data_IF_702180628972
#
_entry.id   IF_702180628972
#
_cell.length_a   1.000
_cell.length_b   1.000
_cell.length_c   1.000
_cell.angle_alpha   90.00
_cell.angle_beta   90.00
_cell.angle_gamma   90.00
#
_symmetry.space_group_name_H-M   'P 1'
#
loop_
_entity.id
_entity.type
_entity.pdbx_description
1 polymer ?
#
# COMPACT_ATOMS: atom_id res chain seq x y z
N UNK A 1 29.97 -11.01 -4.60
CA UNK A 1 29.89 -9.64 -4.46
C UNK A 1 30.03 -9.18 -3.66
N UNK A 2 31.32 -8.56 -3.84
CA UNK A 2 31.48 -7.64 -2.47
C UNK A 2 31.14 -6.67 -2.44
N UNK A 3 30.04 -6.09 -1.86
CA UNK A 3 29.51 -4.52 -1.54
C UNK A 3 30.05 -4.02 -0.55
N UNK A 4 31.51 -3.53 -0.65
CA UNK A 4 32.32 -2.33 0.20
C UNK A 4 31.98 -1.34 -0.47
N UNK A 5 31.66 -0.41 -0.06
CA UNK A 5 31.76 0.88 -0.65
C UNK A 5 31.25 2.03 1.51
N UNK A 6 31.38 3.19 1.61
CA UNK A 6 31.10 3.86 2.58
C UNK A 6 29.45 4.13 2.46
N UNK A 7 28.68 3.50 3.42
CA UNK A 7 27.35 3.33 3.25
C UNK A 7 26.38 4.99 3.54
N UNK A 8 26.71 5.50 2.79
CA UNK A 8 25.71 7.01 2.34
C UNK A 8 24.31 6.98 1.61
N UNK A 9 23.91 5.62 0.48
CA UNK A 9 23.04 5.14 0.16
C UNK A 9 22.52 3.89 0.31
N UNK A 10 21.16 3.42 0.61
CA UNK A 10 20.58 2.27 0.84
C UNK A 10 20.54 1.28 -0.43
N UNK A 11 21.30 0.82 -0.65
CA UNK A 11 20.77 0.02 -1.99
C UNK A 11 19.99 -0.46 -2.52
N UNK A 12 19.25 -0.24 -3.62
CA UNK A 12 17.97 -0.14 -3.86
C UNK A 12 17.77 -1.78 -4.88
N UNK A 13 17.13 -3.11 -4.59
CA UNK A 13 16.61 -3.88 -5.26
C UNK A 13 15.25 -3.58 -6.25
N UNK A 14 15.87 -3.50 -7.40
CA UNK A 14 14.24 -3.19 -8.07
C UNK A 14 14.05 -5.13 -8.66
N UNK A 15 12.71 -5.30 -7.97
CA UNK A 15 12.22 -7.01 -8.70
C UNK A 15 11.96 -6.37 -9.86
N UNK A 16 12.15 -6.89 -11.00
CA UNK A 16 11.43 -6.48 -12.70
C UNK A 16 11.03 -8.18 -12.90
N UNK A 17 9.90 -7.88 -12.51
CA UNK A 17 9.24 -9.28 -12.92
C UNK A 17 8.00 -9.30 -13.97
N UNK A 18 8.80 -10.20 -15.02
CA UNK A 18 7.43 -10.57 -16.23
C UNK A 18 6.57 -11.28 -15.12
N UNK A 19 5.53 -11.15 -14.97
CA UNK A 19 4.23 -11.85 -14.41
C UNK A 19 3.84 -12.74 -15.50
N UNK A 20 3.90 -13.86 -16.02
CA UNK A 20 3.33 -14.77 -16.56
C UNK A 20 1.50 -14.71 -16.46
N UNK A 21 1.00 -14.71 -17.44
CA UNK A 21 -0.58 -14.78 -17.71
C UNK A 21 -1.05 -13.57 -17.37
N UNK A 22 -0.68 -12.59 -17.54
CA UNK A 22 -1.64 -11.43 -17.38
C UNK A 22 -1.56 -10.54 -15.93
N UNK A 23 -1.00 -11.54 -15.05
CA UNK A 23 -0.85 -11.52 -13.66
C UNK A 23 -0.58 -9.64 -13.49
N UNK A 24 -0.75 -8.60 -12.66
CA UNK A 24 -0.39 -7.62 -12.19
C UNK A 24 0.27 -7.59 -10.73
N UNK A 25 0.29 -8.90 -10.18
CA UNK A 25 0.94 -9.11 -8.90
C UNK A 25 1.47 -10.32 -8.52
N UNK A 26 2.90 -10.17 -7.87
CA UNK A 26 2.85 -11.48 -7.42
C UNK A 26 2.45 -12.37 -6.56
N UNK A 27 2.05 -13.48 -6.66
CA UNK A 27 1.35 -14.36 -5.62
C UNK A 27 2.02 -14.39 -4.18
N UNK A 28 1.52 -14.74 -3.50
CA UNK A 28 2.02 -15.10 -2.10
C UNK A 28 3.06 -15.86 -2.44
N UNK A 29 4.18 -16.10 -1.69
CA UNK A 29 4.93 -16.81 -1.39
C UNK A 29 6.62 -16.40 -0.74
N UNK A 30 7.85 -17.27 -1.05
CA UNK A 30 8.85 -16.91 -0.68
C UNK A 30 9.53 -16.98 -2.13
N UNK A 31 10.53 -15.90 -2.91
CA UNK A 31 11.12 -16.18 -4.34
C UNK A 31 12.82 -15.78 -3.78
N UNK A 32 13.24 -16.57 -3.67
CA UNK A 32 14.62 -16.47 -3.85
C UNK A 32 15.63 -15.38 -4.81
N UNK A 33 16.18 -14.20 -4.63
CA UNK A 33 16.17 -13.27 -5.65
C UNK A 33 17.60 -13.46 -5.91
N UNK A 34 18.68 -13.79 -4.57
CA UNK A 34 19.78 -14.32 -4.43
C UNK A 34 20.57 -15.25 -3.55
N UNK A 35 21.66 -15.58 -4.15
CA UNK A 35 22.63 -16.36 -3.83
C UNK A 35 23.83 -15.24 -2.49
N UNK A 36 24.30 -15.53 -1.54
CA UNK A 36 24.84 -14.95 -0.74
C UNK A 36 25.57 -15.16 -0.14
N UNK A 37 27.11 -15.47 -0.38
CA UNK A 37 28.09 -16.08 0.70
C UNK A 37 27.91 -15.13 2.16
N UNK A 38 28.04 -13.62 2.01
CA UNK A 38 28.60 -13.04 3.01
C UNK A 38 27.66 -11.98 2.36
N UNK A 39 27.15 -10.67 3.54
CA UNK A 39 26.34 -9.88 3.62
C UNK A 39 27.50 -8.96 4.78
N UNK A 40 27.61 -7.94 4.62
CA UNK A 40 28.31 -6.93 5.19
C UNK A 40 27.34 -5.99 5.54
N UNK A 41 26.68 -5.50 6.40
CA UNK A 41 25.62 -4.55 6.81
C UNK A 41 24.30 -5.13 7.18
N UNK A 42 23.08 -4.80 7.17
CA UNK A 42 21.64 -5.43 7.49
C UNK A 42 21.07 -5.40 6.33
N UNK A 43 20.21 -6.18 6.46
CA UNK A 43 18.84 -6.65 5.32
C UNK A 43 18.24 -5.31 5.10
N UNK A 44 18.06 -5.10 6.62
CA UNK A 44 17.15 -3.75 6.54
C UNK A 44 17.62 -2.31 6.20
N UNK A 45 19.15 -2.00 5.70
CA UNK A 45 19.57 -1.15 4.97
C UNK A 45 19.14 -0.91 3.37
N UNK A 46 18.59 -1.95 2.90
CA UNK A 46 18.14 -2.61 1.38
C UNK A 46 16.57 -1.78 1.13
N UNK A 47 16.39 -1.20 0.47
CA UNK A 47 15.02 -0.85 -0.18
C UNK A 47 14.51 -1.80 -1.70
N UNK A 48 13.80 -2.44 -1.40
CA UNK A 48 12.69 -3.31 -1.96
C UNK A 48 11.89 -2.26 -2.99
N UNK A 49 12.21 -2.34 -4.47
CA UNK A 49 10.97 -1.84 -4.86
C UNK A 49 10.43 -2.67 -5.98
N UNK A 50 9.72 -2.27 -6.83
CA UNK A 50 8.94 -2.95 -7.83
C UNK A 50 7.78 -3.76 -7.33
N UNK A 51 7.89 -4.21 -6.13
CA UNK A 51 6.57 -4.78 -5.50
C UNK A 51 5.48 -4.01 -5.43
N UNK A 52 4.29 -3.97 -5.97
CA UNK A 52 3.45 -3.49 -5.68
C UNK A 52 2.48 -4.24 -4.31
N UNK A 53 2.94 -4.31 -2.94
CA UNK A 53 2.71 -4.83 -1.56
C UNK A 53 3.51 -4.24 -0.54
N UNK A 54 2.65 -3.60 0.27
CA UNK A 54 3.38 -3.37 1.80
C UNK A 54 3.58 -4.74 2.22
N UNK A 55 2.64 -6.03 2.13
CA UNK A 55 2.84 -6.92 3.01
C UNK A 55 3.93 -8.16 2.32
N UNK A 56 5.42 -7.48 2.25
CA UNK A 56 6.89 -7.91 1.87
C UNK A 56 7.93 -7.82 2.44
N UNK A 57 8.86 -9.04 3.39
CA UNK A 57 9.90 -8.76 4.02
C UNK A 57 10.88 -9.36 3.05
N UNK A 58 11.91 -8.31 3.38
CA UNK A 58 13.27 -8.91 2.92
C UNK A 58 13.85 -9.67 3.92
N UNK A 59 14.74 -10.51 3.63
CA UNK A 59 15.39 -11.52 4.90
C UNK A 59 16.67 -12.31 4.10
N UNK A 60 17.38 -12.81 4.71
CA UNK A 60 18.18 -13.85 4.40
C UNK A 60 18.15 -14.59 5.27
N UNK A 61 17.93 -16.36 4.62
CA UNK A 61 17.78 -17.75 5.28
C UNK A 61 18.85 -18.69 4.53
N UNK A 62 19.57 -18.93 4.87
CA UNK A 62 20.03 -20.30 4.29
C UNK A 62 21.13 -19.59 3.35
N UNK A 63 21.55 -18.43 3.41
CA UNK A 63 22.87 -17.80 2.41
C UNK A 63 22.18 -17.54 1.13
N UNK A 64 20.38 -17.18 1.51
CA UNK A 64 19.49 -16.98 0.44
C UNK A 64 19.35 -15.20 1.00
N UNK A 65 19.49 -14.36 -0.20
CA UNK A 65 18.39 -13.45 -0.23
C UNK A 65 16.74 -13.48 -0.67
N UNK A 66 15.94 -13.48 0.05
CA UNK A 66 14.48 -13.99 -0.24
C UNK A 66 13.52 -12.38 0.13
N UNK A 67 12.84 -12.43 -0.82
CA UNK A 67 11.25 -11.64 -0.96
C UNK A 67 10.41 -12.93 -0.46
N UNK A 68 9.54 -12.38 0.81
CA UNK A 68 8.55 -13.01 1.13
C UNK A 68 7.32 -12.23 1.06
N UNK A 69 6.35 -12.35 0.01
CA UNK A 69 5.22 -11.67 -0.15
C UNK A 69 4.57 -12.94 0.44
N UNK A 70 3.73 -11.79 1.43
CA UNK A 70 2.37 -12.39 2.25
C UNK A 70 1.37 -12.14 1.48
N UNK A 71 -0.10 -13.41 1.98
CA UNK A 71 -1.00 -13.09 1.27
C UNK A 71 -1.87 -12.35 1.62
N UNK A 72 -2.73 -11.53 0.01
CA UNK A 72 -3.09 -10.21 0.25
C UNK A 72 -4.49 -10.55 -0.62
N UNK A 73 -5.87 -9.94 -0.23
CA UNK A 73 -6.86 -10.49 -0.64
C UNK A 73 -6.91 -9.83 -2.35
N UNK A 74 -7.82 -10.03 -3.07
CA UNK A 74 -7.95 -9.38 -4.25
C UNK A 74 -8.44 -7.91 -4.04
N UNK A 75 -8.52 -7.36 -5.22
CA UNK A 75 -9.07 -5.54 -4.45
C UNK A 75 -10.90 -5.87 -5.23
N UNK A 76 -11.49 -4.93 -3.98
CA UNK A 76 -12.59 -5.37 -3.71
C UNK A 76 -13.10 -3.76 -3.40
N UNK A 77 -14.94 -3.51 -3.60
CA UNK A 77 -15.49 -2.50 -2.85
C UNK A 77 -15.33 -2.53 -1.44
N UNK A 78 -14.67 -1.84 -1.30
CA UNK A 78 -14.71 -1.45 0.47
C UNK A 78 -15.33 0.07 0.98
N UNK A 79 -15.57 -0.18 1.91
CA UNK A 79 -16.06 0.59 3.07
C UNK A 79 -15.28 1.32 4.14
N UNK A 80 -14.91 2.64 4.12
CA UNK A 80 -14.07 3.34 5.01
C UNK A 80 -15.13 3.01 6.37
N UNK A 81 -14.15 2.97 7.20
CA UNK A 81 -14.97 2.83 8.82
C UNK A 81 -14.31 3.86 10.16
N UNK A 82 -13.19 3.39 9.25
CA UNK A 82 -12.23 4.19 10.66
C UNK A 82 -12.05 3.96 11.97
N UNK A 83 -12.46 2.59 12.18
CA UNK A 83 -12.75 1.91 13.19
C UNK A 83 -11.16 1.98 14.00
N UNK A 84 -10.26 1.48 13.51
CA UNK A 84 -8.94 1.39 14.49
C UNK A 84 -8.54 2.47 14.25
N UNK A 85 -8.32 3.72 13.48
CA UNK A 85 -7.79 4.85 13.71
C UNK A 85 -7.94 5.69 12.30
N UNK A 86 -7.95 6.56 12.19
CA UNK A 86 -8.17 8.06 10.87
C UNK A 86 -6.93 7.36 9.76
N UNK A 87 -6.07 6.49 10.12
CA UNK A 87 -4.84 5.81 8.95
C UNK A 87 -5.71 5.30 7.91
N UNK A 88 -5.00 5.95 6.68
CA UNK A 88 -5.31 5.08 5.43
C UNK A 88 -4.14 4.39 4.95
N UNK A 89 -3.32 3.30 5.38
CA UNK A 89 -2.61 2.58 4.73
C UNK A 89 -2.92 1.54 3.56
N UNK A 90 -1.54 0.83 3.66
CA UNK A 90 -1.77 -0.32 2.70
C UNK A 90 -1.58 -1.60 3.48
N UNK A 91 -3.19 -2.48 3.82
CA UNK A 91 -3.24 -3.59 3.96
C UNK A 91 -2.44 -3.73 5.93
N UNK A 92 -2.38 -2.44 6.29
CA UNK A 92 -1.81 -2.52 8.03
C UNK A 92 -2.81 -3.07 8.41
N UNK A 93 -3.37 -1.60 8.46
CA UNK A 93 -4.72 -1.02 9.66
C UNK A 93 -5.98 -1.52 9.18
N UNK A 94 -7.10 -2.65 9.67
CA UNK A 94 -8.31 -2.74 9.54
C UNK A 94 -8.86 -1.48 8.92
N UNK A 95 -8.99 -0.64 9.00
CA UNK A 95 -9.88 0.35 8.71
C UNK A 95 -11.41 0.80 8.00
N UNK A 96 -11.24 -0.07 6.98
CA UNK A 96 -12.11 -0.86 6.41
C UNK A 96 -12.68 -1.80 6.33
N UNK A 97 -14.09 -1.55 5.63
CA UNK A 97 -14.99 -3.38 5.74
C UNK A 97 -15.29 -3.89 3.88
N UNK A 98 -15.85 -4.71 3.97
CA UNK A 98 -16.00 -5.83 3.07
C UNK A 98 -17.40 -6.16 3.97
N UNK A 99 -18.57 -5.56 3.45
CA UNK A 99 -19.66 -6.08 3.92
C UNK A 99 -19.77 -5.74 5.42
N UNK A 100 -19.49 -6.83 6.16
CA UNK A 100 -19.32 -6.47 7.74
C UNK A 100 -18.18 -7.44 8.17
N UNK A 101 -16.95 -7.53 7.55
CA UNK A 101 -15.79 -8.12 8.12
C UNK A 101 -14.75 -6.79 7.70
N UNK A 102 -14.20 -6.85 9.01
CA UNK A 102 -12.98 -6.20 9.16
C UNK A 102 -11.98 -5.83 7.82
N UNK A 103 -11.44 -5.31 7.50
CA UNK A 103 -10.17 -5.18 6.29
C UNK A 103 -9.29 -4.34 5.72
N UNK A 104 -7.84 -4.22 5.81
CA UNK A 104 -6.90 -3.55 5.33
C UNK A 104 -7.26 -2.85 3.84
N UNK A 105 -6.96 -1.70 3.38
CA UNK A 105 -7.02 -1.09 2.21
C UNK A 105 -5.61 -2.30 1.20
N UNK A 106 -6.32 -2.73 -0.20
CA UNK A 106 -5.04 -3.33 -1.02
C UNK A 106 -5.35 -2.23 -2.58
N UNK A 107 -4.16 -2.11 -2.89
CA UNK A 107 -4.20 -1.30 -4.38
C UNK A 107 -4.94 -1.77 -5.82
N UNK A 108 -5.65 -1.19 -6.01
CA UNK A 108 -6.90 -1.63 -6.80
C UNK A 108 -8.26 -1.75 -6.43
N UNK A 109 -8.72 -1.15 -5.17
CA UNK A 109 -9.74 -1.01 -4.72
C UNK A 109 -10.45 -0.37 -4.94
N UNK A 110 -11.79 -0.12 -5.13
CA UNK A 110 -12.90 0.57 -4.72
C UNK A 110 -13.50 1.22 -3.40
N UNK A 111 -13.06 2.32 -3.26
CA UNK A 111 -13.27 3.27 -1.78
C UNK A 111 -14.24 4.13 -1.91
N UNK A 112 -15.19 3.47 -0.76
CA UNK A 112 -16.22 4.30 -0.65
C UNK A 112 -16.31 5.16 0.68
N UNK A 113 -16.25 6.33 1.12
CA UNK A 113 -16.90 6.76 2.13
C UNK A 113 -18.06 7.83 2.79
N UNK A 114 -18.65 7.22 3.94
CA UNK A 114 -19.71 7.93 4.13
C UNK A 114 -20.25 8.05 5.25
N UNK A 115 -21.54 8.28 6.04
CA UNK A 115 -21.75 9.07 7.20
C UNK A 115 -21.35 8.30 8.15
N UNK A 116 -21.03 6.57 8.35
CA UNK A 116 -21.37 5.67 9.44
C UNK A 116 -19.93 5.74 9.63
N UNK A 117 -18.74 6.70 9.07
CA UNK A 117 -17.61 6.26 9.35
C UNK A 117 -17.46 7.32 10.91
N UNK A 118 -16.49 6.78 11.46
CA UNK A 118 -15.88 6.91 13.00
C UNK A 118 -15.11 8.29 13.21
N UNK A 119 -14.01 8.32 11.62
CA UNK A 119 -13.38 8.98 11.98
C UNK A 119 -13.35 9.75 10.34
N UNK A 120 -13.30 10.94 9.84
CA UNK A 120 -13.50 11.63 8.65
C UNK A 120 -12.08 12.37 8.67
N UNK A 121 -11.47 12.67 9.10
CA UNK A 121 -10.27 12.65 9.02
C UNK A 121 -9.20 11.99 9.00
N UNK A 122 -8.83 11.70 7.83
CA UNK A 122 -8.28 10.35 6.93
C UNK A 122 -6.34 10.51 7.39
N UNK A 123 -6.04 10.04 7.25
CA UNK A 123 -4.27 10.40 7.26
C UNK A 123 -3.55 9.43 6.22
N UNK A 124 -3.11 9.93 5.09
CA UNK A 124 -2.58 8.97 4.34
C UNK A 124 -1.01 8.94 4.49
N UNK A 125 -0.77 8.05 4.87
CA UNK A 125 0.83 8.04 5.44
C UNK A 125 1.99 7.48 4.22
N UNK A 126 1.24 6.75 3.08
CA UNK A 126 2.29 6.81 2.25
C UNK A 126 1.03 6.35 1.00
N UNK A 127 1.96 6.34 -0.25
CA UNK A 127 1.58 6.64 -1.31
C UNK A 127 0.07 5.26 -1.85
N UNK A 128 -1.11 5.75 -1.99
CA UNK A 128 -2.41 4.68 -2.44
C UNK A 128 -3.19 4.67 -3.33
N UNK A 129 -3.51 3.52 -3.65
CA UNK A 129 -3.55 3.34 -5.49
C UNK A 129 -5.13 2.65 -5.49
N UNK A 130 -5.61 3.60 -5.47
CA UNK A 130 -7.38 3.18 -5.17
C UNK A 130 -8.24 2.70 -6.92
N UNK A 131 -8.48 2.14 -7.17
CA UNK A 131 -9.30 2.14 -8.55
C UNK A 131 -10.61 3.05 -8.68
N UNK A 132 -10.92 3.61 -7.65
CA UNK A 132 -11.97 4.56 -7.72
C UNK A 132 -12.05 5.02 -5.63
N UNK A 133 -12.52 6.18 -5.96
CA UNK A 133 -12.95 6.65 -4.57
C UNK A 133 -14.25 7.59 -4.82
N UNK A 134 -15.15 7.38 -4.13
CA UNK A 134 -16.63 7.72 -3.60
C UNK A 134 -16.64 8.27 -2.84
N UNK A 135 -17.37 9.56 -2.48
CA UNK A 135 -17.51 10.06 -1.21
C UNK A 135 -19.16 10.38 -1.13
N UNK A 136 -19.89 9.85 -0.77
CA UNK A 136 -21.31 9.55 -0.11
C UNK A 136 -21.37 10.05 0.97
N UNK A 137 -21.33 11.02 1.56
CA UNK A 137 -21.68 12.14 2.85
C UNK A 137 -22.30 13.20 3.13
N UNK A 138 -23.33 13.58 3.97
CA UNK A 138 -23.64 14.85 4.50
C UNK A 138 -22.30 15.70 5.31
N UNK A 139 -21.59 14.99 5.76
CA UNK A 139 -20.49 15.51 6.51
C UNK A 139 -18.78 15.98 5.75
N UNK A 140 -18.25 16.85 6.44
CA UNK A 140 -16.87 16.94 5.85
C UNK A 140 -15.93 15.49 6.21
N UNK A 141 -15.66 15.47 4.51
CA UNK A 141 -13.58 14.59 4.76
C UNK A 141 -12.82 15.58 4.31
N UNK A 142 -12.10 15.32 5.37
CA UNK A 142 -10.43 15.49 5.49
C UNK A 142 -9.26 14.76 5.12
N UNK A 143 -8.75 14.68 3.88
CA UNK A 143 -7.54 13.80 3.80
C UNK A 143 -6.56 14.80 3.85
N UNK A 144 -5.05 14.14 4.57
CA UNK A 144 -4.39 14.60 4.92
C UNK A 144 -2.94 13.77 5.24
N UNK A 145 -2.18 14.26 5.23
CA UNK A 145 -0.90 13.27 5.54
C UNK A 145 0.24 13.83 4.33
N UNK A 146 1.45 12.83 4.65
CA UNK A 146 2.53 12.85 3.80
C UNK A 146 2.80 11.68 2.55
N UNK A 147 1.85 10.99 2.62
CA UNK A 147 1.79 10.47 1.35
C UNK A 147 0.24 10.89 0.58
N UNK A 148 0.37 10.42 -0.74
CA UNK A 148 -0.54 10.90 -1.65
C UNK A 148 -1.40 9.63 -2.17
N UNK A 149 -3.07 10.13 -3.06
CA UNK A 149 -3.60 10.05 -4.08
C UNK A 149 -3.18 9.82 -5.15
N UNK A 150 -2.45 8.35 -5.27
CA UNK A 150 -1.91 7.76 -7.18
C UNK A 150 -2.73 7.21 -7.84
N UNK A 151 -2.07 7.36 -9.12
CA UNK A 151 -2.79 6.72 -10.23
C UNK A 151 -4.28 7.15 -10.92
N UNK A 152 -4.61 6.70 -11.97
CA UNK A 152 -5.71 7.00 -12.85
C UNK A 152 -6.95 6.58 -12.08
N UNK A 153 -7.74 7.14 -11.14
CA UNK A 153 -8.58 7.03 -10.70
C UNK A 153 -10.05 7.57 -10.99
N UNK A 154 -10.79 7.27 -10.43
CA UNK A 154 -12.29 7.84 -10.78
C UNK A 154 -12.70 8.51 -8.96
N UNK A 155 -12.58 9.52 -9.06
CA UNK A 155 -12.96 10.58 -7.92
C UNK A 155 -14.84 10.63 -7.97
N UNK A 156 -15.91 10.53 -7.39
CA UNK A 156 -16.59 11.10 -7.00
C UNK A 156 -16.79 11.20 -5.96
N UNK A 157 -17.83 12.84 -6.03
CA UNK A 157 -18.42 13.29 -4.43
C UNK A 157 -19.84 13.17 -4.56
N UNK A 158 -20.43 12.69 -3.86
CA UNK A 158 -22.23 12.60 -3.98
C UNK A 158 -22.49 13.23 -2.74
N UNK A 159 -23.52 13.13 -2.25
CA UNK A 159 -23.82 13.49 -0.89
C UNK A 159 -23.65 15.31 -0.76
N UNK A 160 -24.19 16.01 0.32
CA UNK A 160 -24.18 17.61 0.40
C UNK A 160 -22.69 17.85 0.94
N UNK A 161 -21.71 17.19 1.73
CA UNK A 161 -20.72 17.23 2.60
C UNK A 161 -19.54 17.71 1.57
N UNK A 162 -18.85 18.55 2.38
CA UNK A 162 -17.46 18.89 1.99
C UNK A 162 -16.76 17.96 1.92
N UNK A 163 -15.45 18.20 0.89
CA UNK A 163 -14.56 17.41 0.67
C UNK A 163 -13.32 18.31 0.78
N UNK A 164 -11.85 17.75 1.13
CA UNK A 164 -11.02 18.75 1.54
C UNK A 164 -9.87 17.67 1.64
N UNK A 165 -9.15 18.21 0.28
CA UNK A 165 -7.52 17.08 -0.17
C UNK A 165 -6.50 18.30 0.41
N UNK A 166 -5.48 17.70 0.87
CA UNK A 166 -4.38 18.47 1.23
C UNK A 166 -3.46 17.15 1.11
N UNK A 167 -2.49 17.91 0.48
CA UNK A 167 -0.98 17.25 0.04
C UNK A 167 -1.03 17.72 -1.80
N UNK A 168 0.10 16.64 -1.99
CA UNK A 168 0.74 16.19 -3.53
C UNK A 168 -0.43 15.05 -4.29
N UNK A 169 -1.42 14.91 -4.37
CA UNK A 169 -2.29 13.97 -4.52
C UNK A 169 -1.51 14.42 -6.35
N UNK A 170 -1.82 13.04 -7.15
CA UNK A 170 -1.78 12.85 -8.47
C UNK A 170 -2.16 12.01 -9.00
N UNK A 171 -3.67 12.50 -8.69
CA UNK A 171 -4.66 11.59 -9.81
C UNK A 171 -5.22 12.43 -10.98
N UNK A 172 -5.85 11.26 -12.31
CA UNK A 172 -5.79 12.57 -13.47
C UNK A 172 -6.79 11.70 -14.10
#
# INVERSE_FOLDING_TARGET
WTLGGPAYLSPVIEVVGHLANGQTRMPAGKYVIAHIENIEGSVGDFILEGIETSKKSLYVEDGKLIVEIHSQRDPSTIMWTGSQSNSWDIDETENFNIGTASTGFVAGDNVIFDDNALHKNVIINEDVLPASITINSSGTYTFSGAGAIIGNNIFNKEGTGTVTMQGNNSYT
#
